data_IF_706261980751
#
_entry.id   IF_706261980751
#
_cell.length_a   1.000
_cell.length_b   1.000
_cell.length_c   1.000
_cell.angle_alpha   90.00
_cell.angle_beta   90.00
_cell.angle_gamma   90.00
#
_symmetry.space_group_name_H-M   'P 1'
#
loop_
_entity.id
_entity.type
_entity.pdbx_description
1 polymer ?
#
# COMPACT_ATOMS: atom_id res chain seq x y z
N UNK A 1 25.20 -67.43 -21.42
CA UNK A 1 25.65 -66.68 -20.26
C UNK A 1 24.73 -65.58 -20.07
N UNK A 2 23.64 -64.87 -20.79
CA UNK A 2 23.29 -64.23 -20.32
C UNK A 2 21.94 -63.63 -19.80
N UNK A 3 21.03 -65.07 -20.20
CA UNK A 3 19.88 -64.99 -19.71
C UNK A 3 19.50 -65.46 -18.46
N UNK A 4 20.46 -66.56 -17.70
CA UNK A 4 20.01 -66.93 -16.38
C UNK A 4 20.96 -65.74 -15.70
N UNK A 5 21.54 -65.16 -15.53
CA UNK A 5 21.63 -64.14 -14.68
C UNK A 5 20.82 -62.72 -14.23
N UNK A 6 19.83 -62.88 -15.66
CA UNK A 6 18.97 -61.75 -16.07
C UNK A 6 17.46 -62.57 -15.44
N UNK A 7 17.24 -63.74 -14.75
CA UNK A 7 15.98 -63.96 -14.30
C UNK A 7 16.06 -63.96 -12.80
N UNK A 8 17.64 -64.31 -12.20
CA UNK A 8 18.10 -64.48 -10.92
C UNK A 8 18.01 -62.69 -10.33
N UNK A 9 18.70 -62.22 -11.00
CA UNK A 9 18.32 -60.67 -10.83
C UNK A 9 17.15 -60.06 -10.78
N UNK A 10 16.21 -60.58 -11.39
CA UNK A 10 14.85 -60.21 -11.78
C UNK A 10 13.64 -60.35 -10.46
N UNK A 11 14.57 -61.81 -10.23
CA UNK A 11 13.45 -62.24 -8.58
C UNK A 11 13.73 -61.55 -7.54
N UNK A 12 15.15 -61.12 -7.22
CA UNK A 12 15.62 -60.31 -6.24
C UNK A 12 15.13 -58.95 -6.29
N UNK A 13 14.96 -58.39 -7.42
CA UNK A 13 14.58 -56.84 -7.63
C UNK A 13 13.20 -56.78 -7.39
N UNK A 14 12.27 -57.97 -7.31
CA UNK A 14 10.57 -58.03 -7.57
C UNK A 14 10.44 -58.38 -5.79
N UNK A 15 11.25 -59.35 -5.22
CA UNK A 15 10.95 -59.12 -3.79
C UNK A 15 10.95 -58.10 -2.83
N UNK A 16 12.29 -57.16 -3.00
CA UNK A 16 12.04 -56.03 -2.77
C UNK A 16 11.29 -55.06 -2.59
N UNK A 17 10.91 -54.55 -3.75
CA UNK A 17 9.98 -53.98 -4.40
C UNK A 17 8.33 -54.20 -3.55
N UNK A 18 8.06 -55.32 -3.50
CA UNK A 18 6.85 -55.89 -2.93
C UNK A 18 7.37 -55.03 -1.33
N UNK A 19 8.21 -55.82 -0.85
CA UNK A 19 8.36 -55.46 0.57
C UNK A 19 8.30 -53.98 0.99
N UNK A 20 9.25 -53.52 0.33
CA UNK A 20 9.07 -51.45 0.11
C UNK A 20 7.64 -51.60 0.13
N UNK A 21 6.72 -51.79 -0.67
CA UNK A 21 5.45 -50.89 -1.00
C UNK A 21 5.04 -51.60 0.52
N UNK A 22 4.54 -52.58 1.02
CA UNK A 22 4.09 -52.67 2.20
C UNK A 22 4.61 -52.16 2.98
N UNK A 23 5.61 -52.05 3.67
CA UNK A 23 6.38 -50.51 4.27
C UNK A 23 5.51 -49.73 4.20
N UNK A 24 5.34 -49.22 2.96
CA UNK A 24 4.61 -47.81 2.29
C UNK A 24 3.37 -47.82 3.14
N UNK A 25 2.57 -48.84 2.55
CA UNK A 25 1.07 -49.10 3.37
C UNK A 25 0.65 -48.96 4.49
N UNK A 26 1.70 -49.97 5.22
CA UNK A 26 1.91 -49.80 6.70
C UNK A 26 1.90 -48.68 7.45
N UNK A 27 2.79 -47.70 6.85
CA UNK A 27 3.36 -46.16 7.49
C UNK A 27 2.21 -45.30 6.76
N UNK A 28 1.53 -45.73 5.74
CA UNK A 28 0.34 -44.41 5.63
C UNK A 28 -1.10 -45.13 5.84
N UNK A 29 -0.74 -46.53 6.91
CA UNK A 29 -2.27 -46.85 7.88
C UNK A 29 -1.89 -46.34 8.88
N UNK A 30 -0.96 -45.97 9.79
CA UNK A 30 -0.24 -45.65 10.62
C UNK A 30 -0.57 -44.31 11.07
N UNK A 31 -0.43 -43.81 9.73
CA UNK A 31 -0.65 -42.13 9.49
C UNK A 31 -2.12 -41.66 9.47
N UNK A 32 -2.84 -42.12 8.90
CA UNK A 32 -4.33 -42.36 8.58
C UNK A 32 -4.83 -42.68 10.25
N UNK A 33 -4.76 -43.64 11.11
CA UNK A 33 -5.22 -43.92 12.19
C UNK A 33 -5.05 -42.45 13.22
N UNK A 34 -3.30 -41.54 13.38
CA UNK A 34 -3.61 -40.94 13.90
C UNK A 34 -3.77 -39.25 13.09
N UNK A 35 -4.02 -39.13 12.59
CA UNK A 35 -4.77 -38.31 11.45
C UNK A 35 -6.59 -38.18 11.95
N UNK A 36 -7.34 -39.28 11.97
CA UNK A 36 -8.26 -39.79 12.59
C UNK A 36 -8.41 -39.16 13.95
N UNK A 37 -7.55 -39.63 14.55
CA UNK A 37 -7.25 -39.20 15.90
C UNK A 37 -7.49 -37.54 16.26
N UNK A 38 -6.68 -36.64 15.11
CA UNK A 38 -6.59 -35.47 15.04
C UNK A 38 -7.84 -34.73 14.84
N UNK A 39 -9.09 -35.46 14.10
CA UNK A 39 -10.33 -34.66 13.88
C UNK A 39 -10.92 -34.11 15.02
N UNK A 40 -10.46 -33.73 16.12
CA UNK A 40 -11.01 -32.76 17.68
C UNK A 40 -10.39 -31.82 17.35
N UNK A 41 -8.99 -31.66 16.47
CA UNK A 41 -8.46 -29.71 16.69
C UNK A 41 -8.46 -29.45 15.59
N UNK A 42 -9.47 -29.22 14.81
CA UNK A 42 -9.55 -27.83 14.36
C UNK A 42 -9.09 -28.27 12.29
N UNK A 43 -9.71 -27.91 11.42
CA UNK A 43 -9.58 -28.53 10.14
C UNK A 43 -8.42 -27.91 9.02
N UNK A 44 -7.88 -27.30 10.06
CA UNK A 44 -6.14 -26.61 9.11
C UNK A 44 -5.14 -28.06 9.11
N UNK A 45 -4.93 -28.41 10.41
CA UNK A 45 -3.87 -29.66 10.85
C UNK A 45 -4.43 -31.33 9.51
N UNK A 46 -6.09 -31.20 9.28
CA UNK A 46 -6.72 -32.26 8.10
C UNK A 46 -6.24 -32.35 6.93
N UNK A 47 -5.69 -30.67 6.79
CA UNK A 47 -5.63 -30.69 4.87
C UNK A 47 -3.75 -30.66 5.03
N UNK A 48 -3.39 -30.51 6.09
CA UNK A 48 -1.95 -30.41 5.67
C UNK A 48 -2.11 -32.24 5.88
N UNK A 49 -2.21 -33.04 7.49
CA UNK A 49 -1.90 -34.17 6.92
C UNK A 49 -2.36 -35.37 5.89
N UNK A 50 -3.27 -34.62 5.19
CA UNK A 50 -4.11 -35.18 4.14
C UNK A 50 -2.90 -35.39 3.19
N UNK A 51 -2.53 -33.90 2.83
CA UNK A 51 -1.03 -33.49 1.79
C UNK A 51 0.00 -34.32 2.23
N UNK A 52 0.33 -34.66 3.28
CA UNK A 52 1.79 -35.39 3.43
C UNK A 52 1.48 -36.92 3.33
N UNK A 53 -0.11 -37.44 3.38
CA UNK A 53 -0.29 -39.04 3.11
C UNK A 53 -0.37 -39.03 2.17
N UNK A 54 -1.17 -37.84 1.01
CA UNK A 54 -0.81 -37.74 -0.41
C UNK A 54 0.27 -37.90 -1.03
N UNK A 55 1.23 -37.39 -0.96
CA UNK A 55 2.65 -37.16 -1.05
C UNK A 55 3.46 -38.64 -0.60
N UNK A 56 3.22 -39.19 0.51
CA UNK A 56 3.78 -40.77 0.78
C UNK A 56 3.56 -41.47 -0.09
N UNK A 57 2.10 -41.67 -0.69
CA UNK A 57 1.73 -42.64 -1.92
C UNK A 57 2.08 -42.21 -2.88
N UNK A 58 2.39 -41.07 -3.19
CA UNK A 58 3.14 -40.81 -4.78
C UNK A 58 4.65 -41.91 -5.06
N UNK A 59 4.84 -42.52 -6.24
CA UNK A 59 5.92 -43.17 -6.57
C UNK A 59 7.29 -41.75 -6.61
N UNK A 60 8.36 -42.82 -6.81
CA UNK A 60 9.57 -41.94 -6.86
C UNK A 60 9.81 -41.01 -7.82
N UNK A 61 9.07 -41.40 -9.17
CA UNK A 61 9.03 -40.36 -10.27
C UNK A 61 8.12 -39.57 -10.68
N UNK A 62 6.95 -39.77 -9.81
CA UNK A 62 5.71 -38.56 -9.83
C UNK A 62 6.07 -37.71 -8.67
N UNK A 63 6.94 -37.96 -7.67
CA UNK A 63 7.46 -37.28 -6.43
C UNK A 63 8.64 -36.29 -7.13
N UNK A 64 9.93 -36.86 -8.16
CA UNK A 64 10.49 -36.40 -8.69
C UNK A 64 9.48 -34.63 -9.74
N UNK A 65 8.50 -35.71 -10.43
CA UNK A 65 8.19 -34.36 -11.33
C UNK A 65 7.13 -33.52 -10.65
N UNK A 66 6.44 -33.51 -9.62
CA UNK A 66 6.54 -32.34 -8.65
C UNK A 66 6.65 -31.79 -8.23
N UNK A 67 8.21 -31.92 -7.52
CA UNK A 67 9.40 -31.54 -7.06
C UNK A 67 9.90 -30.15 -8.21
N UNK A 68 9.74 -30.82 -9.35
CA UNK A 68 10.68 -30.43 -10.67
C UNK A 68 9.50 -29.07 -11.36
N UNK A 69 8.26 -29.14 -11.63
CA UNK A 69 7.04 -28.35 -11.42
C UNK A 69 7.14 -27.52 -10.20
N UNK A 70 7.15 -27.54 -9.01
CA UNK A 70 7.55 -26.66 -8.07
C UNK A 70 8.26 -25.98 -8.04
N UNK A 71 9.78 -26.31 -8.59
CA UNK A 71 10.93 -25.59 -8.79
C UNK A 71 10.51 -25.08 -9.96
N UNK A 72 10.04 -25.13 -10.95
CA UNK A 72 9.85 -24.51 -12.11
C UNK A 72 8.83 -23.38 -11.88
N UNK A 73 7.58 -23.39 -11.02
CA UNK A 73 6.56 -22.18 -10.62
C UNK A 73 7.40 -21.46 -9.75
N UNK A 74 8.52 -21.87 -9.03
CA UNK A 74 9.27 -20.41 -8.28
C UNK A 74 10.13 -19.75 -8.50
N UNK A 75 10.84 -20.56 -10.10
CA UNK A 75 11.88 -19.50 -10.67
C UNK A 75 10.53 -18.86 -11.85
N UNK A 76 9.39 -19.52 -12.15
CA UNK A 76 8.76 -18.25 -13.16
C UNK A 76 8.46 -17.10 -11.68
N UNK A 77 7.94 -17.69 -10.53
CA UNK A 77 7.82 -16.22 -9.66
C UNK A 77 8.28 -15.36 -9.38
N UNK A 78 9.95 -15.95 -9.40
CA UNK A 78 10.79 -14.80 -8.93
C UNK A 78 11.33 -14.81 -9.87
N UNK A 79 11.24 -14.39 -11.56
CA UNK A 79 11.52 -13.94 -12.59
C UNK A 79 10.89 -12.97 -13.10
N UNK A 80 9.11 -13.11 -12.50
CA UNK A 80 7.78 -12.03 -12.39
C UNK A 80 8.62 -10.99 -11.23
N UNK A 81 8.92 -11.59 -10.52
CA UNK A 81 9.04 -10.91 -8.84
C UNK A 81 9.93 -9.50 -10.32
N UNK A 82 11.28 -10.05 -9.82
CA UNK A 82 12.63 -9.14 -10.80
C UNK A 82 12.41 -8.58 -11.65
N UNK A 83 11.06 -9.32 -12.74
CA UNK A 83 10.76 -8.31 -13.88
C UNK A 83 9.80 -6.61 -13.25
N UNK A 84 9.24 -6.95 -12.17
CA UNK A 84 8.35 -6.14 -11.72
C UNK A 84 8.76 -4.96 -10.74
N UNK A 85 9.92 -5.89 -10.19
CA UNK A 85 11.05 -4.71 -9.33
C UNK A 85 11.60 -3.73 -10.42
N UNK A 86 12.08 -4.59 -11.51
CA UNK A 86 12.77 -3.50 -12.60
C UNK A 86 12.09 -2.40 -13.15
N UNK A 87 10.74 -3.06 -13.66
CA UNK A 87 9.69 -2.45 -14.02
C UNK A 87 9.71 -1.28 -13.04
N UNK A 88 8.88 -1.51 -11.83
CA UNK A 88 9.19 -0.55 -11.01
C UNK A 88 10.56 1.09 -10.31
N UNK A 89 11.57 0.12 -10.36
CA UNK A 89 12.37 0.99 -10.74
C UNK A 89 12.83 1.97 -11.87
N UNK A 90 12.71 1.14 -13.27
CA UNK A 90 12.36 2.10 -14.17
C UNK A 90 10.80 3.63 -14.08
N UNK A 91 10.13 2.71 -13.28
CA UNK A 91 8.82 3.72 -13.26
C UNK A 91 9.72 4.96 -12.62
N UNK A 92 10.01 5.08 -11.13
CA UNK A 92 10.77 5.61 -10.34
C UNK A 92 11.61 6.68 -10.87
N UNK A 93 12.40 5.78 -11.89
CA UNK A 93 13.44 6.57 -12.75
C UNK A 93 12.53 7.73 -13.84
N UNK A 94 12.29 7.33 -14.20
CA UNK A 94 11.14 8.40 -14.88
C UNK A 94 10.42 9.42 -14.62
N UNK A 95 9.57 9.11 -13.20
CA UNK A 95 8.97 9.89 -12.46
C UNK A 95 10.06 10.98 -11.98
N UNK A 96 11.34 11.12 -11.79
CA UNK A 96 12.25 11.39 -11.14
C UNK A 96 12.47 12.91 -12.05
N UNK A 97 12.91 11.98 -13.11
CA UNK A 97 13.24 12.73 -14.29
C UNK A 97 12.13 13.54 -14.45
N UNK A 98 11.02 13.40 -14.62
CA UNK A 98 9.69 14.01 -14.75
C UNK A 98 9.66 15.47 -13.93
N UNK A 99 9.92 15.08 -12.79
CA UNK A 99 10.01 15.95 -11.52
C UNK A 99 11.37 17.28 -12.08
N UNK A 100 12.08 16.58 -12.00
CA UNK A 100 13.27 17.59 -12.16
C UNK A 100 13.00 18.66 -13.19
N UNK A 101 12.47 18.35 -14.55
CA UNK A 101 12.11 18.97 -15.45
C UNK A 101 10.68 19.94 -14.98
N UNK A 102 9.72 19.30 -14.25
CA UNK A 102 8.55 20.30 -13.90
C UNK A 102 9.41 20.91 -12.97
N UNK A 103 10.32 21.18 -12.08
CA UNK A 103 11.10 22.02 -11.63
C UNK A 103 11.51 23.34 -11.89
N UNK A 104 12.02 23.19 -13.45
CA UNK A 104 12.41 24.30 -13.83
C UNK A 104 10.87 24.62 -15.38
N UNK A 105 10.10 24.03 -15.40
CA UNK A 105 8.56 25.14 -16.07
C UNK A 105 8.35 25.60 -15.09
N UNK A 106 7.40 26.52 -16.32
CA UNK A 106 5.89 27.84 -15.34
C UNK A 106 5.40 26.96 -15.13
N UNK A 107 4.47 27.62 -14.14
CA UNK A 107 3.17 26.82 -13.85
C UNK A 107 1.98 27.98 -14.57
N UNK A 108 1.07 27.18 -15.31
CA UNK A 108 -0.10 27.63 -15.86
C UNK A 108 -1.44 27.21 -14.97
N UNK A 109 -2.26 27.98 -15.56
CA UNK A 109 -3.39 27.82 -15.09
C UNK A 109 -4.07 26.16 -15.29
N UNK A 110 -4.72 25.81 -14.07
CA UNK A 110 -5.36 24.18 -13.69
C UNK A 110 -3.90 23.57 -13.61
N UNK A 111 -2.97 23.74 -13.17
CA UNK A 111 -1.88 22.78 -12.77
C UNK A 111 -2.43 21.91 -11.71
N UNK A 112 -1.97 20.41 -11.49
CA UNK A 112 -2.72 19.87 -10.67
C UNK A 112 -0.98 20.26 -9.62
N UNK A 113 -2.31 20.09 -7.99
CA UNK A 113 -1.22 20.18 -6.89
C UNK A 113 -1.57 19.28 -5.85
N UNK A 114 -0.23 18.78 -5.23
CA UNK A 114 -0.85 17.07 -4.09
C UNK A 114 -0.50 18.38 -2.70
N UNK A 115 -1.03 17.86 -1.89
CA UNK A 115 -0.33 18.05 -0.31
C UNK A 115 -0.38 16.64 0.51
N UNK A 116 1.06 16.80 1.36
CA UNK A 116 1.05 16.01 2.18
C UNK A 116 0.29 15.35 3.15
N UNK A 117 -0.83 16.05 3.38
CA UNK A 117 -2.03 15.83 4.33
C UNK A 117 -3.54 15.58 3.50
N UNK A 118 -3.37 15.42 2.78
CA UNK A 118 -4.78 15.16 1.58
C UNK A 118 -4.15 13.66 1.26
N UNK A 119 -5.70 13.06 0.83
CA UNK A 119 -5.85 11.79 -0.02
C UNK A 119 -5.64 11.92 -1.24
N UNK A 120 -6.23 12.85 -1.98
CA UNK A 120 -6.50 13.11 -3.63
C UNK A 120 -5.75 14.43 -3.84
N UNK A 121 -5.28 14.90 -5.21
CA UNK A 121 -4.80 15.98 -6.04
C UNK A 121 -5.77 17.21 -5.61
N UNK A 122 -5.58 18.26 -6.20
CA UNK A 122 -6.45 19.30 -6.13
C UNK A 122 -5.77 20.14 -7.69
N UNK A 123 -6.28 21.43 -8.19
CA UNK A 123 -6.20 21.99 -8.90
C UNK A 123 -5.38 23.48 -8.07
N UNK A 124 -4.50 24.53 -8.88
CA UNK A 124 -4.04 25.57 -8.70
C UNK A 124 -4.95 26.18 -9.95
N UNK A 125 -5.66 27.36 -9.24
CA UNK A 125 -7.02 28.42 -10.49
C UNK A 125 -6.20 29.83 -10.26
N UNK A 126 -6.39 30.66 -11.40
CA UNK A 126 -6.91 31.71 -11.44
C UNK A 126 -7.80 32.45 -12.39
N UNK A 127 -8.88 32.71 -10.99
CA UNK A 127 -10.04 33.17 -11.42
C UNK A 127 -9.97 34.59 -13.00
N UNK A 128 -8.97 35.22 -12.36
CA UNK A 128 -8.68 36.33 -13.58
C UNK A 128 -7.34 36.59 -14.13
N UNK A 129 -6.79 36.38 -15.26
CA UNK A 129 -5.58 36.05 -15.45
C UNK A 129 -4.48 37.23 -15.49
N UNK A 130 -3.34 37.38 -15.18
CA UNK A 130 -2.61 38.20 -14.78
C UNK A 130 -2.22 39.46 -15.93
N UNK A 131 -2.14 38.67 -17.10
CA UNK A 131 -2.23 39.22 -18.49
C UNK A 131 -1.01 38.04 -19.46
N UNK A 132 -0.25 37.72 -18.59
CA UNK A 132 0.86 36.56 -19.17
C UNK A 132 0.48 35.15 -19.93
N UNK A 133 0.18 34.63 -21.02
CA UNK A 133 0.31 33.42 -21.20
C UNK A 133 1.02 32.72 -21.93
N UNK A 134 1.33 31.43 -21.46
CA UNK A 134 2.06 30.31 -22.30
C UNK A 134 0.85 29.29 -22.77
N UNK A 135 1.24 29.14 -24.19
CA UNK A 135 0.69 28.56 -25.01
C UNK A 135 -0.80 28.71 -25.12
N UNK A 136 -1.05 30.05 -24.46
CA UNK A 136 -2.02 30.53 -24.39
C UNK A 136 -3.12 30.71 -22.84
N UNK A 137 -2.50 29.70 -22.36
CA UNK A 137 -2.97 29.40 -20.56
C UNK A 137 -2.04 30.86 -19.71
N UNK A 138 -3.23 30.82 -19.05
CA UNK A 138 -2.79 32.31 -18.16
C UNK A 138 -1.62 31.82 -16.88
N UNK A 139 -0.44 32.40 -17.15
CA UNK A 139 1.01 32.19 -16.23
C UNK A 139 0.20 32.41 -14.84
N UNK A 140 1.01 31.94 -13.99
CA UNK A 140 0.59 32.14 -12.47
C UNK A 140 1.63 32.54 -11.80
N UNK A 141 1.78 33.35 -10.57
CA UNK A 141 2.61 34.34 -9.98
C UNK A 141 2.72 33.40 -8.34
N UNK A 142 3.64 34.00 -7.14
CA UNK A 142 3.77 33.82 -6.31
C UNK A 142 2.79 33.65 -5.18
N UNK A 143 1.81 34.77 -5.92
CA UNK A 143 0.69 35.51 -5.04
C UNK A 143 -0.61 34.51 -5.46
N UNK A 144 -0.45 33.30 -6.27
CA UNK A 144 -1.79 32.80 -6.18
C UNK A 144 -1.95 31.47 -5.47
N UNK A 145 -2.09 31.82 -4.26
CA UNK A 145 -2.01 30.90 -2.87
C UNK A 145 -3.18 31.18 -1.76
N UNK A 146 -4.53 31.87 -2.81
CA UNK A 146 -5.38 32.32 -1.80
C UNK A 146 -6.45 30.84 -1.52
N UNK A 147 -6.82 30.70 -0.46
CA UNK A 147 -7.44 28.99 -0.21
C UNK A 147 -8.87 29.59 -0.64
N UNK A 148 -9.34 28.29 -1.29
CA UNK A 148 -10.64 28.26 -1.82
C UNK A 148 -10.54 29.23 -3.24
N UNK A 149 -9.44 30.02 -3.41
CA UNK A 149 -9.96 30.66 -5.27
C UNK A 149 -9.49 30.52 -5.93
N UNK A 150 -7.40 30.63 -5.67
CA UNK A 150 -6.39 29.79 -6.04
C UNK A 150 -6.30 28.17 -6.09
N UNK A 151 -5.80 27.86 -4.52
CA UNK A 151 -5.56 26.48 -4.36
C UNK A 151 -6.64 26.00 -3.46
N UNK A 152 -7.51 25.22 -4.61
CA UNK A 152 -8.80 24.59 -4.40
C UNK A 152 -8.61 23.38 -2.84
N UNK A 153 -10.10 23.31 -2.83
CA UNK A 153 -9.76 21.94 -1.61
C UNK A 153 -9.53 21.32 -2.30
N UNK A 154 -8.54 19.81 -1.54
CA UNK A 154 -8.62 18.70 -1.70
C UNK A 154 -9.18 17.61 -1.31
N UNK A 155 -10.71 17.86 -0.76
CA UNK A 155 -11.75 17.65 -0.56
C UNK A 155 -10.89 16.33 1.11
N UNK A 156 -10.84 15.73 1.12
CA UNK A 156 -10.86 15.00 2.22
C UNK A 156 -8.79 15.27 2.97
N UNK A 157 -8.76 15.52 4.31
CA UNK A 157 -7.65 15.75 5.07
C UNK A 157 -7.21 15.01 5.95
N UNK A 158 -6.03 14.22 6.73
CA UNK A 158 -5.75 13.59 7.44
C UNK A 158 -4.94 14.50 8.56
N UNK A 159 -4.85 15.83 8.47
CA UNK A 159 -3.95 16.20 9.18
C UNK A 159 -4.77 16.83 11.17
N UNK A 160 -3.87 16.20 12.02
CA UNK A 160 -4.32 16.45 13.21
C UNK A 160 -5.08 17.96 13.57
N UNK A 161 -4.10 19.02 12.92
CA UNK A 161 -4.35 19.91 12.84
C UNK A 161 -5.59 20.67 12.51
N UNK A 162 -6.42 20.24 11.29
CA UNK A 162 -7.47 20.73 10.81
C UNK A 162 -9.21 20.16 11.85
N UNK A 163 -9.62 21.66 12.01
CA UNK A 163 -10.85 20.97 13.07
C UNK A 163 -11.95 20.13 12.53
N UNK A 164 -11.86 20.22 11.06
CA UNK A 164 -12.71 18.59 10.61
C UNK A 164 -12.28 17.39 11.42
N UNK A 165 -10.87 16.95 11.06
CA UNK A 165 -10.62 15.87 11.90
C UNK A 165 -10.80 15.28 13.21
N UNK A 166 -10.41 16.66 13.65
CA UNK A 166 -11.09 16.86 15.48
C UNK A 166 -12.27 17.03 15.43
N UNK A 167 -12.71 17.00 14.45
CA UNK A 167 -14.62 17.17 15.47
C UNK A 167 -14.93 15.83 15.17
N UNK A 168 -14.48 15.37 14.34
CA UNK A 168 -14.65 13.92 13.92
C UNK A 168 -13.99 13.29 14.77
N UNK A 169 -12.60 12.96 14.93
CA UNK A 169 -12.39 12.14 16.29
C UNK A 169 -12.78 12.89 18.01
N UNK A 170 -13.36 13.15 18.07
CA UNK A 170 -14.33 13.70 19.05
C UNK A 170 -16.45 13.01 19.18
N UNK A 171 -16.24 12.92 17.93
CA UNK A 171 -17.80 12.29 17.83
C UNK A 171 -17.53 10.92 18.42
N UNK A 172 -15.75 10.55 17.78
CA UNK A 172 -15.93 8.96 17.77
C UNK A 172 -15.74 8.86 19.35
N UNK A 173 -14.81 9.38 19.81
CA UNK A 173 -14.43 9.29 21.34
C UNK A 173 -16.31 9.19 22.28
N UNK A 174 -17.15 10.48 21.74
CA UNK A 174 -18.32 10.20 22.10
C UNK A 174 -19.28 8.82 22.18
N UNK A 175 -19.05 8.69 20.74
CA UNK A 175 -19.81 7.32 20.40
C UNK A 175 -19.26 6.28 21.31
N UNK A 176 -18.14 5.99 21.22
CA UNK A 176 -17.51 5.00 22.09
C UNK A 176 -17.60 4.79 24.00
N UNK A 177 -17.97 6.34 24.50
CA UNK A 177 -18.11 6.41 25.88
C UNK A 177 -19.55 6.15 26.21
N UNK A 178 -20.26 6.73 25.32
CA UNK A 178 -21.85 6.42 25.17
C UNK A 178 -22.23 5.21 24.80
N UNK A 179 -21.34 4.16 24.32
CA UNK A 179 -21.89 3.16 24.08
C UNK A 179 -22.38 2.11 25.32
N UNK A 180 -23.40 1.03 25.46
CA UNK A 180 -24.02 0.36 26.10
C UNK A 180 -22.59 -0.69 26.61
N UNK A 181 -22.57 -0.53 28.16
CA UNK A 181 -20.88 -0.72 28.52
C UNK A 181 -21.28 -2.57 28.84
N UNK A 182 -20.55 -3.52 28.50
CA UNK A 182 -20.32 -4.97 28.87
C UNK A 182 -19.98 -5.27 30.49
N UNK A 183 -20.85 -6.16 30.75
CA UNK A 183 -21.20 -6.37 32.10
C UNK A 183 -19.09 -6.79 33.08
N UNK A 184 -18.38 -7.11 32.09
CA UNK A 184 -16.88 -7.25 32.34
C UNK A 184 -16.40 -5.47 32.11
N UNK A 185 -16.73 -5.02 31.01
CA UNK A 185 -16.37 -3.67 31.41
C UNK A 185 -16.81 -2.61 32.36
N UNK A 186 -17.52 -2.96 32.98
CA UNK A 186 -18.80 -2.19 34.30
C UNK A 186 -18.28 -2.79 35.68
N UNK A 187 -17.61 -4.30 35.37
CA UNK A 187 -16.48 -4.67 36.37
C UNK A 187 -15.33 -3.53 36.56
N UNK A 188 -14.60 -3.59 35.36
CA UNK A 188 -13.07 -3.68 35.46
C UNK A 188 -13.24 -1.81 35.33
N UNK A 189 -13.83 -1.07 35.22
CA UNK A 189 -14.68 0.63 35.26
C UNK A 189 -14.72 0.69 37.32
N UNK A 190 -14.97 -0.29 37.73
CA UNK A 190 -14.85 -0.14 39.10
C UNK A 190 -14.02 -0.27 39.69
N UNK A 191 -12.88 -1.10 39.00
CA UNK A 191 -11.48 -1.10 39.65
C UNK A 191 -10.20 -0.89 38.90
N UNK A 192 -10.90 0.10 37.94
CA UNK A 192 -9.66 0.84 37.04
C UNK A 192 -9.79 2.29 37.32
N UNK A 193 -8.70 3.29 36.89
CA UNK A 193 -8.81 4.92 36.48
C UNK A 193 -8.94 5.16 35.20
N UNK A 194 -10.36 5.79 35.56
CA UNK A 194 -10.94 6.63 34.10
C UNK A 194 -9.96 7.08 33.04
N UNK A 195 -9.87 6.77 31.72
CA UNK A 195 -9.13 7.54 31.11
C UNK A 195 -9.44 8.51 30.71
N UNK A 196 -8.31 9.59 30.46
CA UNK A 196 -8.73 10.84 30.46
C UNK A 196 -9.01 11.46 29.27
N UNK A 197 -10.12 12.53 29.29
CA UNK A 197 -11.04 12.59 27.71
C UNK A 197 -10.19 13.66 26.40
N UNK A 198 -9.10 13.36 26.65
CA UNK A 198 -8.07 14.23 26.00
C UNK A 198 -8.07 13.09 24.34
N UNK A 199 -8.17 13.70 23.39
CA UNK A 199 -8.38 13.01 22.01
C UNK A 199 -6.64 12.68 22.09
N UNK A 200 -6.77 11.22 21.84
CA UNK A 200 -4.99 10.97 21.49
C UNK A 200 -4.45 11.27 20.94
N UNK A 201 -3.54 11.30 20.19
CA UNK A 201 -2.93 11.64 19.01
C UNK A 201 -2.94 10.65 18.13
N UNK A 202 -2.74 8.75 18.64
CA UNK A 202 -3.12 7.84 18.03
C UNK A 202 -4.69 7.76 17.30
N UNK A 203 -5.67 8.26 18.02
CA UNK A 203 -6.65 8.37 17.42
C UNK A 203 -6.98 9.37 15.96
N UNK A 204 -6.20 10.47 16.39
CA UNK A 204 -6.28 11.97 15.46
C UNK A 204 -5.62 11.15 14.13
N UNK A 205 -4.24 10.76 14.51
CA UNK A 205 -4.04 9.79 13.44
C UNK A 205 -4.56 9.11 12.37
N UNK A 206 -5.50 8.21 13.02
CA UNK A 206 -6.68 7.54 12.06
C UNK A 206 -8.05 8.32 11.18
N UNK A 207 -8.00 9.66 11.86
CA UNK A 207 -9.24 10.12 11.87
C UNK A 207 -9.26 11.54 10.43
N UNK A 208 -9.66 10.86 9.67
CA UNK A 208 -9.84 12.16 8.60
C UNK A 208 -10.90 13.20 8.62
N UNK A 209 -11.23 14.22 7.86
CA UNK A 209 -11.86 15.33 7.66
C UNK A 209 -12.00 15.93 6.69
N UNK A 210 -13.20 16.91 6.59
CA UNK A 210 -13.43 17.85 5.28
C UNK A 210 -12.23 18.57 5.26
N UNK A 211 -11.37 18.72 3.70
CA UNK A 211 -9.89 19.75 3.61
C UNK A 211 -10.83 20.97 3.49
N UNK A 212 -10.41 22.17 4.57
CA UNK A 212 -10.84 23.37 4.40
C UNK A 212 -9.36 24.26 4.48
N UNK A 213 -8.67 23.99 3.90
CA UNK A 213 -7.30 24.54 3.04
C UNK A 213 -7.04 26.00 4.03
N UNK A 214 -6.12 26.28 5.16
CA UNK A 214 -5.59 27.16 5.56
C UNK A 214 -4.55 27.88 5.23
N UNK A 215 -4.33 28.93 4.63
CA UNK A 215 -2.95 29.25 3.85
C UNK A 215 -2.69 31.25 4.33
N UNK A 216 -1.67 31.24 4.83
CA UNK A 216 -1.45 32.75 4.74
C UNK A 216 -0.37 33.51 3.96
N UNK A 217 0.25 32.56 3.48
CA UNK A 217 1.72 32.82 2.64
C UNK A 217 1.65 32.86 0.83
N UNK A 218 2.71 33.44 0.82
CA UNK A 218 2.32 33.00 -0.98
C UNK A 218 3.10 31.98 -0.75
N UNK A 219 3.17 31.71 -1.97
CA UNK A 219 4.21 30.30 -2.63
C UNK A 219 5.83 31.02 -2.50
N UNK A 220 6.73 29.81 -2.17
CA UNK A 220 8.04 29.84 -1.60
C UNK A 220 8.71 29.39 -3.15
N UNK A 221 9.70 30.21 -3.01
CA UNK A 221 11.08 30.09 -4.21
C UNK A 221 10.41 30.27 -5.48
N UNK A 222 10.09 30.99 -5.68
CA UNK A 222 9.61 31.78 -7.08
C UNK A 222 10.83 32.31 -7.45
N UNK A 223 10.36 32.49 -9.29
CA UNK A 223 11.68 32.66 -10.22
C UNK A 223 11.60 34.51 -10.40
N UNK A 224 12.62 35.28 -8.76
CA UNK A 224 12.73 36.68 -8.86
C UNK A 224 12.83 37.26 -10.75
N UNK A 225 13.86 36.73 -11.20
CA UNK A 225 14.23 37.30 -12.07
C UNK A 225 13.23 37.45 -13.51
N UNK A 226 11.72 36.64 -13.43
CA UNK A 226 11.03 36.93 -13.98
C UNK A 226 9.76 37.60 -13.43
N UNK A 227 8.72 38.70 -13.36
CA UNK A 227 7.56 38.95 -12.81
C UNK A 227 6.45 38.84 -13.81
N UNK A 228 5.12 38.85 -12.97
CA UNK A 228 4.02 38.01 -13.53
C UNK A 228 3.08 39.34 -12.53
N UNK A 229 2.42 40.05 -13.04
CA UNK A 229 1.74 41.36 -12.28
C UNK A 229 2.19 41.40 -11.25
N UNK A 230 3.83 41.89 -11.36
CA UNK A 230 4.88 42.69 -10.34
C UNK A 230 5.21 41.73 -9.21
N UNK A 231 5.16 40.50 -9.56
CA UNK A 231 5.49 39.45 -8.64
C UNK A 231 6.00 38.50 -9.27
N UNK A 232 7.33 37.35 -8.25
CA UNK A 232 7.72 36.59 -9.13
C UNK A 232 7.04 35.35 -9.70
N UNK A 233 7.16 34.96 -11.00
CA UNK A 233 6.81 33.85 -11.77
C UNK A 233 6.67 32.39 -10.77
N UNK A 234 5.53 31.65 -10.75
CA UNK A 234 5.30 30.71 -10.15
C UNK A 234 6.09 29.36 -10.84
N UNK A 235 6.82 28.71 -10.54
CA UNK A 235 7.67 27.52 -11.03
C UNK A 235 7.46 26.09 -10.14
N UNK A 236 7.70 25.25 -11.01
CA UNK A 236 7.34 23.64 -10.09
C UNK A 236 7.93 23.67 -9.03
N UNK A 237 9.34 23.70 -8.60
CA UNK A 237 9.65 23.79 -7.65
C UNK A 237 9.13 24.55 -6.16
N UNK A 238 8.55 25.14 -6.80
CA UNK A 238 7.90 26.63 -5.55
C UNK A 238 7.00 25.65 -4.82
N UNK A 239 7.19 25.62 -3.52
CA UNK A 239 6.25 24.92 -2.27
C UNK A 239 5.49 26.10 -1.65
N UNK A 240 4.20 25.60 -1.27
CA UNK A 240 3.28 26.23 -0.44
C UNK A 240 3.26 25.30 1.18
N UNK A 241 2.60 25.92 2.28
CA UNK A 241 2.39 25.81 3.49
C UNK A 241 0.96 25.63 4.17
N UNK A 242 0.62 25.16 4.35
CA UNK A 242 -1.23 24.70 5.02
C UNK A 242 -0.59 24.87 6.39
N UNK A 243 -1.39 25.97 7.36
CA UNK A 243 -1.27 26.15 8.76
C UNK A 243 -1.84 24.84 9.63
N UNK A 244 -2.13 24.23 8.70
CA UNK A 244 -2.65 22.44 9.58
C UNK A 244 -1.67 21.61 9.01
N UNK A 245 -0.44 22.22 8.61
CA UNK A 245 1.32 21.48 8.61
C UNK A 245 1.33 20.44 7.55
N UNK A 246 0.67 20.82 6.30
CA UNK A 246 -0.09 20.13 4.91
C UNK A 246 0.85 20.78 4.22
N UNK A 247 2.09 20.21 3.21
CA UNK A 247 3.06 20.74 2.86
C UNK A 247 2.35 20.44 1.41
N UNK A 248 2.24 21.66 0.26
CA UNK A 248 1.49 21.50 -1.40
C UNK A 248 2.88 22.28 -1.92
N UNK A 249 2.87 21.08 -3.03
CA UNK A 249 3.68 21.04 -4.18
C UNK A 249 3.16 20.49 -5.26
N UNK A 250 3.16 21.09 -6.66
CA UNK A 250 2.99 21.00 -7.65
C UNK A 250 3.29 19.80 -8.20
N UNK A 251 2.26 19.28 -8.92
CA UNK A 251 2.51 17.72 -9.57
C UNK A 251 2.43 17.98 -11.01
N UNK A 252 1.80 18.88 -11.73
CA UNK A 252 2.13 19.20 -13.30
C UNK A 252 2.29 20.79 -13.43
N UNK A 253 2.70 21.19 -14.50
CA UNK A 253 2.83 22.29 -15.05
C UNK A 253 1.34 23.35 -15.68
N UNK A 254 0.13 22.19 -15.78
CA UNK A 254 -0.74 22.65 -16.56
C UNK A 254 -0.79 23.06 -17.95
N UNK A 255 0.77 23.22 -18.21
CA UNK A 255 0.83 23.33 -19.83
C UNK A 255 0.88 21.82 -20.59
N UNK A 256 0.07 22.06 -22.05
CA UNK A 256 -0.01 20.89 -22.43
C UNK A 256 1.75 20.10 -22.96
N UNK A 257 1.84 18.90 -22.84
CA UNK A 257 3.22 18.53 -23.13
C UNK A 257 2.79 17.96 -24.76
#
# INVERSE_FOLDING_TARGET
MASENEEKYGVIAGTAINEAEKGVSDTVNAVKQTASMAERVGGFLKRDFNNEIDWLKLSPQEKAAKKAEEKRAEEEKQAEAERKAEEEEKAKEAEQERLEQLKKSYIVHTAAIVCTCALHESYVVVPVSHGEFIHGIAQLNVGDSKPNINVRSFGICNSPGNPSVQAAAKKIIEEVNNRPKSFTEKVMDFFSKKPSEEVGKDLLAQCVGVCDPQIATDWIDGKEDVLVDGKPALLGKCTLHCSYGGKITLYTSGQKE
#
